data_IF_371465020252
#
_entry.id   IF_371465020252
#
_cell.length_a   1.000
_cell.length_b   1.000
_cell.length_c   1.000
_cell.angle_alpha   90.00
_cell.angle_beta   90.00
_cell.angle_gamma   90.00
#
_symmetry.space_group_name_H-M   'P 1'
#
loop_
_entity.id
_entity.type
_entity.pdbx_description
1 polymer ?
#
# COMPACT_ATOMS: atom_id res chain seq x y z
N UNK A 1 -15.30 6.45 83.64
CA UNK A 1 -16.54 5.10 83.46
C UNK A 1 -16.59 4.61 82.45
N UNK A 2 -16.13 3.64 82.17
CA UNK A 2 -17.27 2.25 82.22
C UNK A 2 -18.15 2.20 81.53
N UNK A 3 -18.67 1.36 80.75
CA UNK A 3 -18.30 -0.49 80.63
C UNK A 3 -18.46 -0.92 79.07
N UNK A 4 -17.80 -1.97 79.00
CA UNK A 4 -18.33 -3.72 78.66
C UNK A 4 -19.08 -3.24 77.29
N UNK A 5 -18.17 -4.07 76.15
CA UNK A 5 -19.16 -5.39 75.78
C UNK A 5 -20.07 -6.12 76.15
N UNK A 6 -20.92 -7.05 75.09
CA UNK A 6 -20.15 -8.39 74.20
C UNK A 6 -20.55 -8.60 73.15
N UNK A 7 -19.23 -9.54 72.25
CA UNK A 7 -19.85 -10.47 71.50
C UNK A 7 -20.63 -11.22 71.01
N UNK A 8 -20.89 -11.63 69.98
CA UNK A 8 -21.76 -12.63 69.18
C UNK A 8 -21.51 -12.95 67.70
N UNK A 9 -20.57 -14.16 67.22
CA UNK A 9 -20.55 -14.68 66.44
C UNK A 9 -21.66 -14.84 66.02
N UNK A 10 -21.70 -15.27 64.58
CA UNK A 10 -22.46 -16.01 63.81
C UNK A 10 -22.08 -16.52 62.54
N UNK A 11 -21.26 -18.23 62.40
CA UNK A 11 -20.97 -18.32 61.01
C UNK A 11 -22.09 -18.22 59.81
N UNK A 12 -21.23 -18.04 58.43
CA UNK A 12 -22.54 -17.79 57.35
C UNK A 12 -21.45 -18.25 56.26
N UNK A 13 -21.27 -19.67 55.66
CA UNK A 13 -20.36 -19.90 54.51
C UNK A 13 -21.09 -19.42 53.47
N UNK A 14 -20.40 -18.66 52.70
CA UNK A 14 -21.48 -18.17 51.59
C UNK A 14 -20.50 -18.40 50.04
N UNK A 15 -20.55 -19.20 49.32
CA UNK A 15 -19.98 -19.89 48.36
C UNK A 15 -19.70 -18.87 47.47
N UNK A 16 -18.32 -18.61 46.82
CA UNK A 16 -17.86 -17.84 45.58
C UNK A 16 -18.36 -18.54 44.45
N UNK A 17 -19.29 -18.15 43.60
CA UNK A 17 -19.44 -18.06 42.47
C UNK A 17 -18.18 -17.79 41.60
N UNK A 18 -17.38 -18.53 40.51
CA UNK A 18 -16.96 -17.60 39.76
C UNK A 18 -17.48 -17.62 38.79
N UNK A 19 -17.16 -16.15 38.86
CA UNK A 19 -17.44 -15.75 37.41
C UNK A 19 -16.59 -16.16 36.15
N UNK A 20 -17.41 -16.25 35.16
CA UNK A 20 -16.26 -17.51 34.44
C UNK A 20 -15.92 -15.98 33.37
N UNK A 21 -14.91 -15.55 33.14
CA UNK A 21 -14.40 -14.32 32.29
C UNK A 21 -14.75 -15.25 30.65
N UNK A 22 -15.39 -14.55 29.91
CA UNK A 22 -15.57 -14.94 28.45
C UNK A 22 -14.79 -14.18 27.88
N UNK A 23 -13.61 -14.81 27.68
CA UNK A 23 -12.59 -13.95 26.59
C UNK A 23 -12.98 -13.80 25.13
N UNK A 24 -13.68 -12.71 25.23
CA UNK A 24 -13.92 -12.09 23.74
C UNK A 24 -13.13 -12.51 22.53
N UNK A 25 -12.98 -14.16 21.79
CA UNK A 25 -12.25 -13.93 20.88
C UNK A 25 -12.93 -13.10 20.03
N UNK A 26 -11.54 -12.08 19.72
CA UNK A 26 -11.72 -11.69 18.50
C UNK A 26 -11.32 -12.55 17.13
N UNK A 27 -12.84 -12.53 16.48
CA UNK A 27 -13.15 -12.96 15.29
C UNK A 27 -11.86 -12.60 14.17
N UNK A 28 -10.81 -12.79 14.09
CA UNK A 28 -10.07 -12.34 13.20
C UNK A 28 -10.77 -12.57 11.48
N UNK A 29 -11.13 -11.50 11.08
CA UNK A 29 -11.88 -11.34 9.86
C UNK A 29 -11.00 -11.95 8.94
N UNK A 30 -10.61 -12.87 8.46
CA UNK A 30 -10.26 -13.46 7.21
C UNK A 30 -10.72 -13.17 5.91
N UNK A 31 -10.03 -11.48 5.50
CA UNK A 31 -10.26 -11.11 4.21
C UNK A 31 -9.76 -11.92 3.56
N UNK A 32 -10.44 -12.85 2.73
CA UNK A 32 -10.04 -13.69 1.75
C UNK A 32 -10.12 -13.14 0.74
N UNK A 33 -8.71 -12.43 -0.16
CA UNK A 33 -8.32 -12.07 -0.96
C UNK A 33 -8.49 -13.07 -1.95
N UNK A 34 -9.20 -12.78 -2.78
CA UNK A 34 -9.63 -14.05 -3.97
C UNK A 34 -7.93 -13.83 -4.79
N UNK A 35 -7.65 -15.00 -4.78
CA UNK A 35 -6.15 -15.88 -5.17
C UNK A 35 -6.30 -15.94 -6.23
N UNK A 36 -5.65 -14.84 -7.19
CA UNK A 36 -5.66 -14.57 -8.39
C UNK A 36 -4.82 -16.08 -9.32
N UNK A 37 -5.94 -16.70 -9.74
CA UNK A 37 -4.99 -17.78 -10.44
C UNK A 37 -4.81 -17.30 -11.65
N UNK A 38 -3.66 -18.20 -11.81
CA UNK A 38 -2.26 -17.79 -13.13
C UNK A 38 -2.78 -18.41 -14.27
N UNK A 39 -2.83 -17.51 -15.64
CA UNK A 39 -2.90 -18.69 -16.78
C UNK A 39 -1.70 -19.15 -17.02
N UNK A 40 -1.66 -20.53 -16.92
CA UNK A 40 -0.24 -21.87 -17.38
C UNK A 40 0.53 -21.27 -19.02
N UNK A 41 -0.39 -20.67 -19.38
CA UNK A 41 -0.22 -19.96 -20.78
C UNK A 41 0.75 -18.58 -20.95
N UNK A 42 0.55 -18.20 -20.08
CA UNK A 42 1.17 -16.89 -19.89
C UNK A 42 2.59 -16.68 -19.05
N UNK A 43 3.44 -15.96 -19.52
CA UNK A 43 4.49 -16.01 -18.86
C UNK A 43 4.65 -14.68 -17.32
N UNK A 44 5.17 -15.06 -16.29
CA UNK A 44 5.05 -15.39 -15.22
C UNK A 44 6.30 -14.14 -14.63
N UNK A 45 6.17 -12.68 -14.35
CA UNK A 45 7.06 -11.78 -14.56
C UNK A 45 6.56 -11.15 -12.79
N UNK A 46 7.80 -11.15 -11.97
CA UNK A 46 8.13 -10.70 -10.58
C UNK A 46 8.52 -9.04 -11.00
N UNK A 47 7.58 -8.29 -10.21
CA UNK A 47 7.77 -6.43 -10.25
C UNK A 47 7.78 -6.50 -8.77
N UNK A 48 9.11 -5.75 -8.81
CA UNK A 48 9.34 -5.10 -7.45
C UNK A 48 9.25 -3.66 -7.40
N UNK A 49 8.59 -2.41 -7.02
CA UNK A 49 8.28 -0.91 -7.32
C UNK A 49 8.12 -0.27 -6.13
N UNK A 50 8.74 0.78 -6.04
CA UNK A 50 9.09 1.95 -4.88
C UNK A 50 9.14 3.12 -5.17
N UNK A 51 8.40 4.30 -4.10
CA UNK A 51 8.51 5.58 -4.58
C UNK A 51 9.82 6.36 -3.51
N UNK A 52 9.56 7.96 -4.03
CA UNK A 52 9.95 8.61 -2.99
C UNK A 52 10.67 10.13 -3.44
N UNK A 53 9.82 10.92 -2.16
CA UNK A 53 9.69 12.38 -2.15
C UNK A 53 10.33 13.03 -1.37
N UNK A 54 11.49 13.52 -1.65
CA UNK A 54 11.98 14.49 -0.50
C UNK A 54 11.58 15.76 0.52
N UNK A 55 10.42 15.94 -0.03
CA UNK A 55 9.81 17.11 0.39
C UNK A 55 8.64 16.61 0.18
N UNK A 56 7.83 15.87 0.90
CA UNK A 56 5.84 14.96 1.02
C UNK A 56 5.45 16.37 1.42
N UNK A 57 4.08 17.04 1.40
CA UNK A 57 4.02 16.66 -0.46
C UNK A 57 4.83 18.35 -1.29
N UNK A 58 4.52 18.12 -2.32
CA UNK A 58 5.24 19.43 -3.17
C UNK A 58 6.82 19.15 -3.78
N UNK A 59 7.35 18.11 -3.57
CA UNK A 59 9.25 18.33 -3.54
C UNK A 59 9.41 17.23 -4.58
N UNK A 60 10.66 17.52 -5.07
CA UNK A 60 11.48 16.38 -5.96
C UNK A 60 10.87 15.13 -5.59
N UNK A 61 10.85 14.04 -6.33
CA UNK A 61 10.42 12.57 -6.01
C UNK A 61 10.64 11.69 -7.27
N UNK A 62 10.67 10.58 -7.14
CA UNK A 62 11.09 9.88 -7.99
C UNK A 62 11.03 8.27 -7.57
N UNK A 63 10.42 7.73 -8.98
CA UNK A 63 10.48 6.12 -8.48
C UNK A 63 11.01 4.98 -9.06
N UNK A 64 11.33 4.01 -7.99
CA UNK A 64 12.49 2.26 -8.92
C UNK A 64 11.21 1.65 -9.47
N UNK A 65 11.90 0.64 -10.37
CA UNK A 65 11.22 -0.58 -10.55
C UNK A 65 12.31 -1.64 -10.81
N UNK A 66 12.40 -2.75 -10.34
CA UNK A 66 12.90 -4.20 -10.89
C UNK A 66 12.03 -4.73 -11.25
N UNK A 67 12.21 -4.93 -12.85
CA UNK A 67 11.58 -6.70 -13.13
C UNK A 67 12.55 -7.75 -13.26
N UNK A 68 11.42 -9.02 -13.06
CA UNK A 68 12.30 -10.22 -13.18
C UNK A 68 11.70 -11.09 -14.14
N UNK A 69 12.68 -11.61 -14.97
CA UNK A 69 11.29 -12.66 -15.74
C UNK A 69 12.91 -13.99 -16.01
N UNK A 70 12.63 -15.12 -16.04
CA UNK A 70 13.67 -16.00 -16.28
C UNK A 70 15.25 -15.62 -15.56
N UNK A 71 15.55 -15.19 -14.45
CA UNK A 71 16.42 -15.30 -14.22
C UNK A 71 17.57 -13.45 -14.49
N UNK A 72 16.62 -13.17 -15.60
CA UNK A 72 16.97 -11.91 -15.99
C UNK A 72 16.76 -10.64 -15.12
N UNK A 73 17.24 -9.62 -14.53
CA UNK A 73 16.77 -8.57 -14.28
C UNK A 73 16.71 -6.92 -15.14
N UNK A 74 15.56 -6.21 -14.99
CA UNK A 74 15.97 -4.69 -15.67
C UNK A 74 15.15 -3.82 -14.59
N UNK A 75 16.12 -2.62 -14.51
CA UNK A 75 16.11 -1.98 -13.68
C UNK A 75 15.23 -0.45 -14.52
N UNK A 76 14.36 0.35 -13.84
CA UNK A 76 13.78 1.22 -14.50
C UNK A 76 13.85 2.61 -13.15
N UNK A 77 13.37 3.67 -13.76
CA UNK A 77 13.51 4.71 -12.66
C UNK A 77 13.31 6.15 -13.05
N UNK A 78 12.83 6.99 -12.51
CA UNK A 78 12.54 8.27 -13.29
C UNK A 78 12.18 9.13 -12.10
N UNK A 79 12.36 10.26 -12.11
CA UNK A 79 11.86 11.19 -11.24
C UNK A 79 11.47 12.53 -11.59
N UNK A 80 10.92 13.03 -11.46
CA UNK A 80 9.67 14.60 -11.37
C UNK A 80 9.79 15.89 -10.37
N UNK A 81 10.36 16.92 -10.97
CA UNK A 81 10.56 18.24 -10.06
C UNK A 81 9.50 18.96 -9.00
N UNK A 82 8.22 18.05 -8.82
CA UNK A 82 7.33 17.91 -7.73
C UNK A 82 6.09 16.74 -8.11
N UNK A 83 6.19 16.21 -6.61
CA UNK A 83 4.96 15.45 -6.61
C UNK A 83 4.61 15.23 -5.46
N UNK A 84 4.06 13.46 -5.08
CA UNK A 84 4.43 13.20 -3.56
C UNK A 84 4.50 11.75 -3.64
N UNK A 85 5.09 10.97 -2.24
CA UNK A 85 5.49 9.67 -2.34
C UNK A 85 4.19 8.82 -2.93
N UNK A 86 3.23 8.92 -2.68
CA UNK A 86 1.88 8.22 -2.90
C UNK A 86 1.75 8.06 -4.64
N UNK A 87 2.02 9.63 -5.12
CA UNK A 87 1.81 9.60 -6.42
C UNK A 87 3.19 8.45 -7.10
N UNK A 88 4.31 8.90 -6.36
CA UNK A 88 6.10 8.00 -7.06
C UNK A 88 5.50 6.69 -6.56
N UNK A 89 4.80 5.62 -5.70
CA UNK A 89 4.44 4.56 -5.18
C UNK A 89 3.63 3.95 -6.28
N UNK A 90 2.50 4.82 -6.83
CA UNK A 90 1.73 4.35 -7.66
C UNK A 90 2.52 4.53 -9.48
N UNK A 91 3.30 5.84 -9.67
CA UNK A 91 3.68 5.62 -10.49
C UNK A 91 4.69 4.06 -11.28
N UNK A 92 5.66 4.14 -10.07
CA UNK A 92 6.23 2.56 -10.69
C UNK A 92 5.77 1.43 -10.49
N UNK A 93 4.30 1.18 -9.31
CA UNK A 93 3.85 0.29 -10.08
C UNK A 93 3.06 0.41 -11.78
N UNK A 94 2.38 1.58 -11.87
CA UNK A 94 1.87 2.22 -13.03
C UNK A 94 2.86 1.48 -14.34
N UNK A 95 4.01 2.03 -14.16
CA UNK A 95 4.94 2.13 -15.54
C UNK A 95 5.31 0.76 -15.51
N UNK A 96 5.82 0.20 -14.24
CA UNK A 96 5.93 -1.17 -14.92
C UNK A 96 4.80 -2.29 -15.31
N UNK A 97 3.61 -1.80 -15.39
CA UNK A 97 3.18 -2.87 -15.34
C UNK A 97 2.55 -2.42 -17.28
N UNK A 98 2.37 -0.76 -17.54
CA UNK A 98 2.33 -0.34 -18.99
C UNK A 98 4.08 -0.76 -19.55
N UNK A 99 4.94 -1.39 -19.27
CA UNK A 99 6.28 -1.69 -19.93
C UNK A 99 5.81 -3.25 -20.09
N UNK A 100 5.11 -4.00 -19.75
CA UNK A 100 4.85 -5.03 -20.24
C UNK A 100 4.12 -5.22 -21.41
N UNK A 101 4.69 -5.75 -22.66
CA UNK A 101 4.41 -5.98 -23.97
C UNK A 101 3.26 -6.41 -24.44
N UNK A 102 3.02 -7.86 -23.66
CA UNK A 102 2.01 -8.50 -23.43
C UNK A 102 1.23 -9.01 -22.53
N UNK A 103 0.43 -9.64 -22.35
CA UNK A 103 0.02 -10.32 -21.38
C UNK A 103 0.61 -11.18 -20.11
N UNK A 104 0.57 -11.19 -19.49
CA UNK A 104 1.30 -12.09 -18.46
C UNK A 104 0.55 -11.87 -17.26
N UNK A 105 1.31 -13.12 -16.88
CA UNK A 105 1.45 -13.67 -14.73
C UNK A 105 1.87 -12.16 -13.95
N UNK A 106 1.41 -11.48 -13.27
CA UNK A 106 2.21 -10.39 -12.89
C UNK A 106 2.20 -10.35 -11.29
N UNK A 107 3.82 -11.04 -10.29
CA UNK A 107 3.76 -10.63 -9.07
C UNK A 107 4.23 -9.26 -8.54
N UNK A 108 3.21 -8.50 -8.65
CA UNK A 108 3.95 -7.15 -8.07
C UNK A 108 4.06 -6.61 -6.64
N UNK A 109 5.06 -6.84 -6.12
CA UNK A 109 5.73 -6.32 -4.63
C UNK A 109 5.85 -4.90 -4.90
N UNK A 110 5.33 -4.32 -3.95
CA UNK A 110 5.71 -3.46 -2.82
C UNK A 110 5.05 -3.17 -1.29
N UNK A 111 6.18 -2.15 -0.73
CA UNK A 111 5.58 -2.14 0.56
C UNK A 111 4.75 -0.52 1.06
N UNK A 112 3.96 -0.24 -0.28
CA UNK A 112 2.91 0.70 -0.26
C UNK A 112 1.36 0.17 -0.18
N UNK A 113 0.76 0.96 1.53
CA UNK A 113 -0.47 0.43 1.59
C UNK A 113 -1.38 0.72 1.11
N UNK A 114 -1.02 2.01 0.79
CA UNK A 114 -1.89 2.99 -0.27
C UNK A 114 -2.31 2.39 -1.55
N UNK A 115 -1.19 2.23 -2.23
CA UNK A 115 -1.19 1.63 -3.08
C UNK A 115 -2.25 -0.30 -3.65
N UNK A 116 -1.34 -1.02 -2.34
CA UNK A 116 -1.75 -2.24 -2.11
C UNK A 116 -3.70 -2.37 -1.52
N UNK A 117 -4.39 -1.11 -1.04
CA UNK A 117 -5.50 -1.05 -0.73
C UNK A 117 -6.27 -0.75 -1.69
N UNK A 118 -5.65 0.45 -2.21
CA UNK A 118 -5.90 0.85 -3.28
C UNK A 118 -6.25 -0.56 -4.59
N UNK A 119 -6.06 -0.72 -4.67
CA UNK A 119 -5.97 -1.94 -6.30
C UNK A 119 -6.68 -3.11 -5.39
N UNK A 120 -6.84 -3.49 -4.49
CA UNK A 120 -7.30 -4.90 -3.55
C UNK A 120 -8.72 -4.80 -2.91
N UNK A 121 -8.71 -3.37 -2.43
CA UNK A 121 -9.90 -3.17 -1.32
C UNK A 121 -11.23 -2.23 -1.91
N UNK A 122 -10.79 -0.87 -2.50
CA UNK A 122 -11.10 0.05 -2.62
C UNK A 122 -11.48 0.48 -4.10
N UNK A 123 -10.60 0.16 -5.07
CA UNK A 123 -11.14 0.09 -6.60
C UNK A 123 -12.18 0.00 -6.82
N UNK A 124 -12.60 -0.72 -6.31
CA UNK A 124 -14.49 -1.42 -6.87
C UNK A 124 -15.71 -0.58 -6.55
N UNK A 125 -14.94 -0.18 -5.26
CA UNK A 125 -16.01 0.64 -4.39
C UNK A 125 -16.19 2.19 -5.24
N UNK A 126 -14.89 2.70 -5.51
CA UNK A 126 -14.31 3.44 -6.13
C UNK A 126 -15.44 3.83 -8.04
N UNK A 127 -14.76 2.78 -8.52
CA UNK A 127 -15.74 2.76 -10.05
C UNK A 127 -16.91 2.84 -10.01
N UNK A 128 -17.58 1.79 -8.76
CA UNK A 128 -19.32 1.85 -8.67
C UNK A 128 -19.76 3.66 -8.56
N UNK A 129 -19.03 3.92 -7.52
CA UNK A 129 -19.42 5.13 -7.24
C UNK A 129 -18.86 6.76 -8.42
N UNK A 130 -18.28 5.87 -9.10
CA UNK A 130 -18.28 7.24 -9.96
C UNK A 130 -16.48 8.05 -9.36
N UNK A 131 -16.10 6.96 -8.90
CA UNK A 131 -14.45 7.91 -8.35
C UNK A 131 -15.05 8.94 -7.34
N UNK A 132 -15.87 8.91 -6.76
CA UNK A 132 -16.25 9.98 -5.59
C UNK A 132 -16.40 8.44 -3.89
N UNK A 133 -15.33 9.47 -3.19
CA UNK A 133 -14.92 8.90 -1.74
C UNK A 133 -16.56 8.56 -0.74
N UNK A 134 -16.57 8.01 0.11
CA UNK A 134 -17.60 8.06 1.01
C UNK A 134 -18.37 9.05 1.33
N UNK A 135 -16.97 10.11 2.01
CA UNK A 135 -17.60 11.69 2.23
C UNK A 135 -17.54 12.64 0.86
N UNK A 136 -18.50 12.07 -0.05
CA UNK A 136 -18.98 12.83 -1.09
C UNK A 136 -17.60 13.59 -2.01
N UNK A 137 -16.21 13.16 -1.66
CA UNK A 137 -15.32 13.62 -2.36
C UNK A 137 -14.79 13.44 -3.12
N UNK A 138 -13.97 13.72 -4.78
CA UNK A 138 -13.60 13.14 -5.52
C UNK A 138 -11.47 12.23 -4.82
N UNK A 139 -12.23 11.01 -5.44
CA UNK A 139 -10.90 10.27 -4.73
C UNK A 139 -9.51 10.91 -5.61
N UNK A 140 -8.96 11.03 -4.70
CA UNK A 140 -7.34 11.63 -4.51
C UNK A 140 -6.50 10.91 -5.61
N UNK A 141 -5.64 11.40 -6.44
CA UNK A 141 -4.58 10.79 -7.54
C UNK A 141 -5.69 9.92 -8.46
N UNK A 142 -6.56 10.07 -8.85
CA UNK A 142 -7.93 9.46 -9.68
C UNK A 142 -7.25 9.07 -10.85
N UNK A 143 -6.06 10.23 -11.51
CA UNK A 143 -5.60 10.10 -12.91
C UNK A 143 -4.97 9.10 -12.05
N UNK A 144 -3.93 9.02 -11.87
CA UNK A 144 -3.24 7.31 -11.89
C UNK A 144 -4.21 6.18 -11.23
N UNK A 145 -5.43 5.95 -10.31
CA UNK A 145 -5.68 5.06 -10.14
C UNK A 145 -6.56 4.22 -11.34
N UNK A 146 -6.95 6.07 -12.25
CA UNK A 146 -7.66 4.79 -13.47
C UNK A 146 -6.71 4.36 -14.85
N UNK A 147 -5.78 5.00 -14.48
CA UNK A 147 -4.29 4.44 -15.84
C UNK A 147 -4.23 2.97 -15.13
N UNK A 148 -3.85 3.02 -14.15
CA UNK A 148 -3.74 1.39 -12.80
C UNK A 148 -4.15 0.45 -13.27
N UNK A 149 -5.36 1.05 -13.23
CA UNK A 149 -7.09 0.09 -13.25
C UNK A 149 -6.98 -0.63 -14.72
N UNK A 150 -6.64 0.23 -15.96
CA UNK A 150 -6.66 0.00 -17.01
C UNK A 150 -5.39 -0.92 -17.43
N UNK A 151 -4.46 -0.37 -16.41
CA UNK A 151 -2.73 -1.07 -16.89
C UNK A 151 -2.90 -2.90 -16.39
N UNK A 152 -3.41 -2.78 -15.58
CA UNK A 152 -3.93 -4.30 -14.43
C UNK A 152 -4.80 -4.94 -15.36
N UNK A 153 -5.55 -4.37 -16.04
CA UNK A 153 -6.34 -5.17 -16.57
C UNK A 153 -6.36 -5.73 -17.76
N UNK A 154 -4.98 -5.62 -18.22
CA UNK A 154 -4.22 -6.31 -19.01
C UNK A 154 -3.36 -7.76 -18.92
N UNK A 155 -2.99 -8.08 -17.51
CA UNK A 155 -2.62 -8.83 -17.40
C UNK A 155 -3.12 -9.53 -15.69
N UNK A 156 -3.06 -10.55 -15.20
CA UNK A 156 -2.99 -11.60 -14.26
C UNK A 156 -2.25 -10.99 -12.95
N UNK A 157 -2.75 -10.01 -12.30
CA UNK A 157 -2.05 -8.92 -11.17
C UNK A 157 -2.31 -9.58 -9.76
N UNK A 158 -1.34 -10.48 -9.56
CA UNK A 158 -1.34 -10.74 -7.89
C UNK A 158 -0.21 -9.67 -7.08
N UNK A 159 -1.07 -8.61 -5.96
CA UNK A 159 -0.33 -7.77 -5.55
C UNK A 159 -0.20 -8.32 -3.93
N UNK A 160 1.45 -8.26 -3.83
CA UNK A 160 2.14 -8.70 -2.46
C UNK A 160 2.56 -7.46 -1.92
N UNK A 161 2.32 -7.35 -0.63
CA UNK A 161 2.93 -5.87 0.04
C UNK A 161 4.60 -6.95 0.56
N UNK A 162 5.14 -6.40 0.92
CA UNK A 162 6.41 -6.41 1.37
C UNK A 162 7.05 -5.70 2.25
N UNK A 163 7.39 -5.59 3.82
CA UNK A 163 7.57 -4.91 4.37
C UNK A 163 9.01 -3.86 3.99
N UNK A 164 8.38 -2.23 4.13
CA UNK A 164 9.86 -1.70 4.03
C UNK A 164 11.22 -2.34 4.32
N UNK A 165 12.31 -1.57 3.96
CA UNK A 165 13.15 -1.74 4.63
C UNK A 165 13.82 -3.33 6.11
N UNK A 166 13.17 -4.24 5.37
CA UNK A 166 13.28 -5.21 5.73
C UNK A 166 13.95 -6.55 5.09
N UNK A 167 14.98 -5.60 4.53
CA UNK A 167 16.41 -7.11 3.83
C UNK A 167 15.87 -7.67 2.70
N UNK A 168 14.78 -7.18 2.17
CA UNK A 168 14.47 -7.27 0.93
C UNK A 168 15.01 -6.91 -0.40
N UNK A 169 16.53 -7.31 -1.21
CA UNK A 169 17.27 -6.94 -1.55
C UNK A 169 16.47 -6.11 -3.16
N UNK A 170 15.53 -6.82 -3.63
CA UNK A 170 14.58 -5.70 -4.77
C UNK A 170 14.17 -4.55 -4.51
N UNK A 171 13.46 -4.70 -3.19
CA UNK A 171 12.61 -3.43 -2.39
C UNK A 171 14.06 -2.26 -2.10
N UNK A 172 14.90 -2.92 -1.71
CA UNK A 172 16.16 -1.76 -1.15
C UNK A 172 16.76 -1.39 -2.34
N UNK A 173 16.53 -1.82 -3.62
CA UNK A 173 16.95 -1.62 -5.21
C UNK A 173 16.28 -0.48 -5.33
N UNK A 174 14.73 -1.15 -5.28
CA UNK A 174 13.77 -0.15 -5.93
C UNK A 174 13.69 1.48 -5.12
N UNK A 175 13.98 1.59 -3.52
CA UNK A 175 13.99 2.57 -2.56
C UNK A 175 15.14 3.32 -3.10
N UNK A 176 16.13 2.69 -3.18
CA UNK A 176 17.66 3.30 -3.75
C UNK A 176 17.51 4.52 -5.31
N UNK A 177 16.77 3.48 -6.06
CA UNK A 177 16.69 4.14 -7.73
C UNK A 177 15.55 5.08 -7.87
N UNK A 178 14.77 4.96 -6.55
CA UNK A 178 13.58 6.02 -6.42
C UNK A 178 14.66 7.16 -5.86
N UNK A 179 15.35 7.11 -4.48
CA UNK A 179 15.85 8.43 -4.02
C UNK A 179 16.82 8.58 -5.17
N UNK A 180 17.56 8.24 -5.73
CA UNK A 180 18.70 8.36 -6.80
C UNK A 180 17.86 9.51 -8.36
N UNK A 181 16.78 8.94 -8.36
CA UNK A 181 15.92 9.60 -9.43
C UNK A 181 15.31 10.77 -9.14
N UNK A 182 14.68 11.18 -7.82
CA UNK A 182 14.14 12.25 -6.77
C UNK A 182 15.69 13.22 -6.95
N UNK A 183 16.94 12.99 -6.28
CA UNK A 183 17.85 13.96 -6.37
C UNK A 183 17.91 14.78 -7.47
N UNK A 184 18.52 13.61 -8.53
CA UNK A 184 18.54 14.21 -10.15
C UNK A 184 17.55 14.86 -10.51
N UNK A 185 16.08 14.42 -10.12
CA UNK A 185 14.84 15.96 -10.59
C UNK A 185 14.86 17.19 -9.96
N UNK A 186 15.70 16.91 -8.91
CA UNK A 186 15.56 18.47 -8.08
C UNK A 186 16.33 19.87 -9.24
N UNK A 187 17.34 18.80 -9.54
CA UNK A 187 17.62 19.99 -10.97
C UNK A 187 17.70 20.09 -12.19
N UNK A 188 16.35 18.96 -12.31
CA UNK A 188 15.71 19.29 -13.90
C UNK A 188 14.37 19.64 -13.57
N UNK A 189 14.50 21.46 -13.81
CA UNK A 189 12.76 21.80 -13.49
C UNK A 189 11.65 21.58 -14.42
N UNK A 190 12.20 20.67 -15.45
CA UNK A 190 11.01 20.52 -16.87
C UNK A 190 10.10 19.67 -16.60
N UNK A 191 10.48 18.34 -15.64
CA UNK A 191 9.80 17.31 -15.73
C UNK A 191 8.98 17.29 -14.89
N UNK A 192 7.73 17.52 -14.90
CA UNK A 192 6.30 17.55 -14.05
C UNK A 192 5.70 16.53 -13.84
N UNK A 193 5.40 16.20 -12.79
CA UNK A 193 4.12 14.79 -12.58
C UNK A 193 3.15 15.96 -12.68
N UNK A 194 2.41 15.60 -14.09
CA UNK A 194 1.02 16.60 -14.88
C UNK A 194 -0.32 16.46 -13.78
N UNK A 195 -0.33 15.49 -13.27
CA UNK A 195 -1.71 15.40 -12.18
C UNK A 195 -1.13 15.98 -10.68
N UNK A 196 -0.23 16.00 -11.13
CA UNK A 196 0.10 17.08 -9.31
C UNK A 196 0.05 18.41 -9.23
N UNK A 197 -1.16 18.72 -8.81
CA UNK A 197 -1.44 20.40 -8.55
C UNK A 197 -0.92 20.72 -7.52
N UNK A 198 0.26 21.56 -7.01
CA UNK A 198 0.57 21.97 -6.08
C UNK A 198 -0.55 22.81 -5.14
N UNK A 199 -0.77 22.78 -3.96
CA UNK A 199 -1.85 23.68 -3.43
C UNK A 199 -1.37 24.71 -3.33
N UNK A 200 -1.72 26.03 -3.53
CA UNK A 200 -1.44 26.86 -3.99
C UNK A 200 -1.21 27.68 -2.50
N UNK A 201 -0.46 27.71 -1.55
CA UNK A 201 -0.15 28.00 -0.37
C UNK A 201 -1.16 29.32 -0.77
N UNK A 202 -1.92 29.38 0.95
CA UNK A 202 -3.13 30.15 1.52
C UNK A 202 -2.22 31.49 2.15
#
# INVERSE_FOLDING_TARGET
>A
MTTKNPVRQRTGCRTKSKARCQTHQHSRTNFNTPVVEFNPQLKTVKVFSDGSCLKNPGGPGGYGIVLQYRGEERELSEGFHSTTNNRMEMMGALIALERLKYPCNVILHSDSQYLKNGMTLWMKGWKRNGWITSEKKPVKNVDLWKRLDAAASRHNVRWKWVKGHAGHRENEMCDRLAKIAAYSAADMPHKHDIGFLPQKDK
#
